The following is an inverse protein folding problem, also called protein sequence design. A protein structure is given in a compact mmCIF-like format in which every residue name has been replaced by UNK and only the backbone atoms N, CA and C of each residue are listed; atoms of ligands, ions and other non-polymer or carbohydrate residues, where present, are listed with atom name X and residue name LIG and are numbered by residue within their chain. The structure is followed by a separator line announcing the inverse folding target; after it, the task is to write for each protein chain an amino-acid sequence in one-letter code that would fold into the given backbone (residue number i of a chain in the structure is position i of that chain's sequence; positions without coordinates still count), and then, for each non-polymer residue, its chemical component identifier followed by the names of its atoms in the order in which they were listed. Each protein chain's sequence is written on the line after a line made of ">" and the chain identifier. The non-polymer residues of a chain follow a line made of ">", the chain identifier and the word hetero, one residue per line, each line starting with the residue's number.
data_IF_062817765331
#
_entry.id   IF_062817765331
#
_cell.length_a   1.000
_cell.length_b   1.000
_cell.length_c   1.000
_cell.angle_alpha   90.00
_cell.angle_beta   90.00
_cell.angle_gamma   90.00
#
_symmetry.space_group_name_H-M   'P 1'
#
loop_
_entity.id
_entity.type
_entity.pdbx_description
1 polymer ?
#
# COMPACT_ATOMS: atom_id res chain seq x y z
N UNK A 1 9.79 13.47 -37.87
CA UNK A 1 9.13 13.62 -36.52
C UNK A 1 10.49 12.75 -35.36
N UNK A 2 10.14 13.71 -33.94
CA UNK A 2 10.81 13.14 -33.16
C UNK A 2 9.66 12.15 -32.66
N UNK A 3 9.91 11.16 -32.73
CA UNK A 3 9.17 9.72 -31.96
C UNK A 3 9.02 10.53 -30.22
N UNK A 4 7.69 10.69 -29.81
CA UNK A 4 7.94 11.09 -28.60
C UNK A 4 7.48 9.74 -27.62
N UNK A 5 8.56 9.37 -27.52
CA UNK A 5 8.97 8.25 -26.97
C UNK A 5 9.75 8.13 -25.47
N UNK A 6 9.53 7.71 -24.67
CA UNK A 6 9.68 7.32 -23.53
C UNK A 6 10.66 6.22 -22.45
N UNK A 7 11.25 5.63 -21.36
CA UNK A 7 11.59 5.01 -21.14
C UNK A 7 10.49 4.47 -20.12
N UNK A 8 10.49 2.79 -19.84
CA UNK A 8 9.12 2.01 -18.94
C UNK A 8 9.95 0.92 -18.97
N UNK A 9 9.75 0.34 -17.49
CA UNK A 9 10.05 -0.46 -17.76
C UNK A 9 8.86 -1.56 -17.74
N UNK A 10 9.02 -3.16 -18.26
CA UNK A 10 8.15 -3.92 -18.81
C UNK A 10 8.05 -5.34 -18.84
N UNK A 11 7.55 -5.50 -18.62
CA UNK A 11 6.91 -7.36 -18.39
C UNK A 11 6.94 -8.06 -19.94
N UNK A 12 7.72 -8.32 -20.32
CA UNK A 12 7.25 -9.59 -22.08
C UNK A 12 6.95 -10.83 -21.18
N UNK A 13 7.15 -11.70 -20.55
CA UNK A 13 6.88 -12.22 -19.85
C UNK A 13 6.61 -12.87 -18.13
N UNK A 14 6.29 -13.52 -17.26
CA UNK A 14 6.09 -13.83 -16.10
C UNK A 14 7.27 -14.27 -15.80
N UNK A 15 8.35 -13.89 -14.50
CA UNK A 15 9.26 -14.32 -13.87
C UNK A 15 9.64 -13.75 -12.47
N UNK A 16 10.88 -13.98 -12.53
CA UNK A 16 11.80 -13.69 -11.59
C UNK A 16 11.84 -11.69 -11.69
N UNK A 17 12.68 -11.32 -10.87
CA UNK A 17 13.15 -9.97 -11.21
C UNK A 17 14.26 -9.24 -12.57
N UNK A 18 14.31 -10.36 -13.01
CA UNK A 18 15.24 -10.86 -14.45
C UNK A 18 14.03 -10.21 -15.33
N UNK A 19 12.76 -10.43 -15.02
CA UNK A 19 11.60 -10.31 -16.11
C UNK A 19 11.92 -8.51 -16.49
N UNK A 20 11.98 -7.94 -15.46
CA UNK A 20 11.68 -6.86 -15.78
C UNK A 20 13.30 -5.79 -16.74
N UNK A 21 12.31 -5.26 -17.26
CA UNK A 21 13.35 -4.92 -18.48
C UNK A 21 12.82 -3.58 -18.88
N UNK A 22 13.86 -2.44 -19.59
CA UNK A 22 13.92 -1.21 -20.13
C UNK A 22 13.44 -1.62 -21.66
N UNK A 23 12.31 -1.05 -22.02
CA UNK A 23 12.00 -0.36 -23.21
C UNK A 23 12.24 1.29 -23.48
N UNK A 24 11.80 1.40 -24.69
CA UNK A 24 11.02 2.27 -25.13
C UNK A 24 10.11 2.69 -25.93
N UNK A 25 8.73 3.37 -25.26
CA UNK A 25 7.52 3.16 -26.17
C UNK A 25 7.48 4.59 -26.22
N UNK A 26 6.40 4.53 -27.22
CA UNK A 26 5.31 5.50 -26.94
C UNK A 26 5.09 6.66 -25.67
N UNK A 27 5.07 7.94 -25.76
CA UNK A 27 4.11 8.43 -24.47
C UNK A 27 2.55 8.41 -24.82
N UNK A 28 2.02 7.85 -23.58
CA UNK A 28 0.46 7.48 -23.60
C UNK A 28 -0.25 9.15 -24.01
N UNK A 29 -1.22 9.11 -24.75
CA UNK A 29 -2.14 10.15 -24.37
C UNK A 29 -3.10 10.44 -23.48
N UNK A 30 -3.72 11.20 -22.84
CA UNK A 30 -4.49 11.07 -21.79
C UNK A 30 -5.85 11.31 -22.56
N UNK A 31 -6.36 10.07 -21.93
CA UNK A 31 -8.21 9.97 -22.42
C UNK A 31 -8.92 10.62 -21.51
N UNK A 32 -10.27 10.35 -21.75
CA UNK A 32 -11.58 11.19 -21.50
C UNK A 32 -11.13 11.09 -19.68
N UNK A 33 -11.28 11.68 -18.80
CA UNK A 33 -11.27 11.86 -17.66
C UNK A 33 -9.87 11.48 -16.71
N UNK A 34 -8.33 11.55 -17.70
CA UNK A 34 -7.52 11.50 -17.24
C UNK A 34 -6.77 13.10 -17.30
N UNK A 35 -5.44 12.82 -16.83
CA UNK A 35 -4.16 13.63 -17.47
C UNK A 35 -2.99 12.87 -17.39
N UNK A 36 -2.26 13.28 -18.31
CA UNK A 36 -1.06 13.14 -18.56
C UNK A 36 0.44 13.42 -17.40
N UNK A 37 0.80 12.54 -16.72
CA UNK A 37 1.62 13.11 -15.30
C UNK A 37 3.16 12.62 -16.01
N UNK A 38 4.14 13.20 -15.76
CA UNK A 38 5.71 13.16 -16.19
C UNK A 38 5.59 12.50 -14.43
N UNK A 39 6.23 11.35 -14.64
CA UNK A 39 6.76 10.72 -12.96
C UNK A 39 7.82 11.03 -12.92
N UNK A 40 8.21 11.28 -11.01
CA UNK A 40 9.13 11.99 -10.73
C UNK A 40 9.63 10.41 -9.91
N UNK A 41 8.59 9.94 -9.68
CA UNK A 41 8.62 8.34 -8.44
C UNK A 41 7.90 7.70 -8.95
N UNK A 42 7.94 6.26 -8.47
CA UNK A 42 7.05 5.33 -8.40
C UNK A 42 7.23 4.04 -6.85
N UNK A 43 6.62 4.07 -6.41
CA UNK A 43 6.67 3.39 -5.16
C UNK A 43 6.91 1.76 -5.60
N UNK A 44 7.20 0.71 -5.13
CA UNK A 44 7.51 -0.61 -5.26
C UNK A 44 6.30 -1.11 -4.32
N UNK A 45 5.74 -2.03 -4.77
CA UNK A 45 4.68 -2.57 -3.75
C UNK A 45 4.42 -4.71 -4.03
N UNK A 46 3.73 -5.21 -2.85
CA UNK A 46 3.53 -6.25 -3.20
C UNK A 46 2.80 -6.71 -4.38
N UNK A 47 1.85 -5.81 -4.76
CA UNK A 47 0.63 -6.42 -6.20
C UNK A 47 2.11 -6.18 -7.24
N UNK A 48 2.69 -5.35 -7.56
CA UNK A 48 3.60 -5.23 -8.82
C UNK A 48 4.72 -6.53 -9.04
N UNK A 49 4.96 -7.20 -7.13
CA UNK A 49 5.44 -8.61 -7.90
C UNK A 49 4.63 -9.48 -8.13
N UNK A 50 3.32 -9.46 -7.63
CA UNK A 50 2.27 -10.35 -8.17
C UNK A 50 2.11 -10.44 -9.72
N UNK A 51 1.48 -9.47 -9.90
CA UNK A 51 2.04 -9.03 -11.65
C UNK A 51 3.08 -9.78 -12.56
N UNK A 52 4.46 -9.52 -11.66
CA UNK A 52 5.42 -9.71 -12.45
C UNK A 52 5.54 -11.78 -12.50
N UNK A 53 4.95 -12.02 -11.34
CA UNK A 53 5.07 -13.66 -11.35
C UNK A 53 4.17 -14.39 -11.62
N UNK A 54 2.82 -13.60 -12.42
CA UNK A 54 2.09 -14.25 -13.02
C UNK A 54 0.98 -14.56 -11.61
N UNK A 55 0.95 -14.21 -10.54
CA UNK A 55 -0.08 -14.24 -9.63
C UNK A 55 0.07 -15.79 -9.31
N UNK A 56 1.85 -16.37 -9.24
CA UNK A 56 1.87 -17.77 -9.13
C UNK A 56 1.49 -18.48 -7.53
N UNK A 57 0.85 -17.83 -6.96
CA UNK A 57 0.44 -17.76 -4.98
C UNK A 57 -1.06 -18.21 -5.69
N UNK A 58 -2.17 -17.83 -6.80
CA UNK A 58 -3.00 -18.35 -6.66
C UNK A 58 -3.18 -19.89 -7.50
N UNK A 59 -4.48 -20.18 -6.79
CA UNK A 59 -4.72 -21.59 -8.00
C UNK A 59 -4.51 -20.47 -9.68
N UNK A 60 -4.12 -21.82 -10.57
CA UNK A 60 -4.24 -21.53 -11.87
C UNK A 60 -5.22 -21.04 -12.55
N UNK A 61 -6.17 -21.56 -11.98
CA UNK A 61 -8.19 -21.32 -12.83
C UNK A 61 -8.45 -20.02 -12.39
N UNK A 62 -7.71 -19.69 -11.21
CA UNK A 62 -8.39 -18.24 -10.87
C UNK A 62 -7.37 -17.05 -10.80
N UNK A 63 -6.30 -17.35 -11.75
CA UNK A 63 -5.28 -16.39 -11.84
C UNK A 63 -5.76 -15.36 -13.03
N UNK A 64 -5.85 -14.13 -12.68
CA UNK A 64 -6.35 -13.25 -14.21
C UNK A 64 -5.35 -12.76 -14.96
N UNK A 65 -5.76 -13.21 -16.54
CA UNK A 65 -4.78 -13.32 -17.82
C UNK A 65 -4.43 -11.36 -17.84
N UNK A 66 -3.49 -11.81 -18.12
CA UNK A 66 -2.85 -10.48 -18.43
C UNK A 66 -2.49 -9.92 -19.83
N UNK A 67 -2.42 -9.19 -20.66
CA UNK A 67 -2.37 -9.11 -21.79
C UNK A 67 -0.39 -8.16 -21.73
N UNK A 68 0.54 -9.05 -22.22
CA UNK A 68 1.76 -8.61 -22.13
C UNK A 68 1.96 -8.40 -23.44
N UNK A 69 3.32 -7.35 -23.29
CA UNK A 69 4.04 -6.26 -22.43
C UNK A 69 2.98 -5.53 -21.78
N UNK A 70 3.34 -5.58 -20.49
CA UNK A 70 2.61 -4.68 -19.52
C UNK A 70 3.39 -3.72 -18.85
N UNK A 71 3.45 -3.06 -18.15
CA UNK A 71 4.36 -1.49 -17.34
C UNK A 71 3.10 -1.76 -16.41
N UNK A 72 4.23 -2.15 -15.58
CA UNK A 72 3.90 -2.54 -13.39
C UNK A 72 3.99 -1.24 -13.30
N UNK A 73 3.45 -0.78 -11.55
CA UNK A 73 3.74 0.39 -10.89
C UNK A 73 2.03 0.43 -10.63
N UNK A 74 1.64 0.63 -9.56
CA UNK A 74 0.38 0.92 -8.69
C UNK A 74 0.65 2.48 -8.32
N UNK A 75 1.79 2.60 -7.35
CA UNK A 75 1.86 4.15 -7.26
C UNK A 75 2.92 5.10 -7.71
N UNK A 76 2.24 6.10 -7.94
CA UNK A 76 3.30 7.05 -8.46
C UNK A 76 3.24 8.62 -7.91
N UNK A 77 4.32 9.35 -8.31
CA UNK A 77 4.18 10.72 -7.87
C UNK A 77 4.89 11.64 -8.79
N UNK A 78 4.41 12.62 -9.42
CA UNK A 78 4.85 13.39 -10.53
C UNK A 78 3.99 14.88 -10.79
N UNK A 79 4.63 15.49 -12.12
CA UNK A 79 4.15 16.73 -12.28
C UNK A 79 3.03 16.52 -13.68
N UNK A 80 2.01 17.02 -13.61
CA UNK A 80 0.73 17.03 -14.96
C UNK A 80 1.42 17.75 -15.77
N UNK A 81 1.45 17.12 -16.96
CA UNK A 81 1.65 17.65 -18.52
C UNK A 81 0.86 18.40 -19.59
N UNK A 82 -0.25 17.28 -19.39
CA UNK A 82 -1.03 18.17 -19.93
C UNK A 82 -2.82 17.15 -19.27
N UNK A 83 -4.38 17.68 -19.14
CA UNK A 83 -5.20 17.29 -19.31
C UNK A 83 -6.18 17.46 -19.77
N UNK A 84 -6.91 16.15 -20.17
CA UNK A 84 -8.16 16.05 -20.76
C UNK A 84 -9.03 16.90 -21.13
N UNK A 85 -9.88 17.21 -22.01
CA UNK A 85 -10.78 18.65 -21.61
C UNK A 85 -12.41 18.30 -20.85
N UNK A 86 -12.53 17.41 -20.52
CA UNK A 86 -13.19 16.60 -19.29
C UNK A 86 -13.11 16.78 -18.13
N UNK A 87 -11.40 17.28 -17.97
CA UNK A 87 -11.15 16.42 -16.19
C UNK A 87 -11.40 18.41 -15.70
N UNK A 88 -11.79 18.55 -14.75
CA UNK A 88 -11.39 19.42 -13.94
C UNK A 88 -10.75 19.32 -12.53
N UNK A 89 -10.40 20.68 -11.89
CA UNK A 89 -9.53 20.17 -10.58
C UNK A 89 -8.20 19.78 -10.58
N UNK A 90 -7.14 19.86 -12.08
CA UNK A 90 -5.99 19.73 -12.26
C UNK A 90 -5.39 20.65 -13.37
N UNK A 91 -4.10 21.22 -13.21
CA UNK A 91 -3.66 21.94 -14.44
C UNK A 91 -2.41 21.48 -14.90
N UNK A 92 -1.79 21.72 -15.56
CA UNK A 92 -0.51 21.53 -16.31
C UNK A 92 0.03 22.09 -15.41
N UNK A 93 1.57 21.67 -14.34
CA UNK A 93 2.18 22.09 -13.68
C UNK A 93 1.94 21.39 -12.29
N UNK A 94 0.82 20.93 -11.93
CA UNK A 94 0.63 20.27 -10.76
C UNK A 94 1.41 19.22 -10.18
N UNK A 95 1.51 19.41 -9.35
CA UNK A 95 2.47 17.93 -8.88
C UNK A 95 1.45 17.12 -7.61
N UNK A 96 1.24 15.84 -8.35
CA UNK A 96 0.32 15.24 -7.66
C UNK A 96 0.95 13.73 -7.44
N UNK A 97 -0.08 12.75 -6.87
CA UNK A 97 0.77 11.69 -6.45
C UNK A 97 -1.08 10.77 -6.30
N UNK A 98 -0.35 9.33 -6.44
CA UNK A 98 -1.70 8.52 -6.59
C UNK A 98 -1.48 7.01 -6.55
N UNK A 99 -2.41 6.25 -6.29
CA UNK A 99 -2.88 5.08 -6.62
C UNK A 99 -3.42 4.80 -7.77
N UNK A 100 -2.91 4.23 -8.70
CA UNK A 100 -3.19 4.40 -10.34
C UNK A 100 -4.26 3.16 -10.28
N UNK A 101 -5.31 3.03 -10.39
CA UNK A 101 -5.68 2.11 -10.98
C UNK A 101 -6.35 1.08 -10.40
N UNK A 102 -6.23 0.90 -9.20
CA UNK A 102 -6.08 -0.09 -8.24
C UNK A 102 -7.88 -0.73 -7.75
N UNK A 103 -7.64 -1.93 -7.75
CA UNK A 103 -7.33 -3.39 -7.86
C UNK A 103 -6.74 -4.19 -9.11
N UNK A 104 -7.10 -2.86 -10.48
CA UNK A 104 -6.14 -2.87 -11.62
C UNK A 104 -4.55 -3.19 -11.55
N UNK A 105 -4.48 -3.58 -12.49
CA UNK A 105 -2.40 -4.13 -12.78
C UNK A 105 -2.12 -2.78 -13.84
N UNK A 106 -3.24 -1.85 -14.75
CA UNK A 106 -2.94 -1.32 -15.78
C UNK A 106 -2.42 -0.02 -15.21
N UNK A 107 -1.90 0.12 -14.14
CA UNK A 107 -1.35 1.39 -13.20
C UNK A 107 0.11 2.08 -14.05
N UNK A 108 0.94 1.66 -14.85
CA UNK A 108 1.85 1.88 -15.37
C UNK A 108 2.46 2.67 -15.13
N UNK A 109 2.78 3.01 -13.87
CA UNK A 109 3.64 3.77 -12.86
C UNK A 109 5.29 3.70 -13.05
N UNK A 110 6.03 2.44 -13.19
CA UNK A 110 6.88 2.34 -13.56
C UNK A 110 7.41 2.93 -15.63
N UNK A 111 7.23 4.19 -15.89
CA UNK A 111 7.35 4.86 -16.89
C UNK A 111 8.17 6.34 -16.26
N UNK A 112 8.31 7.02 -17.74
CA UNK A 112 8.69 8.51 -17.68
C UNK A 112 7.53 8.92 -17.38
N UNK A 113 6.57 8.77 -18.10
CA UNK A 113 4.77 9.30 -18.27
C UNK A 113 4.04 7.74 -18.16
N UNK A 114 2.71 8.61 -17.63
CA UNK A 114 1.42 8.01 -17.56
C UNK A 114 0.54 8.90 -17.49
N UNK A 115 -0.69 8.08 -17.92
CA UNK A 115 -2.27 8.75 -18.28
C UNK A 115 -2.64 7.81 -17.21
N UNK A 116 -3.16 8.91 -16.13
CA UNK A 116 -3.47 8.70 -14.81
C UNK A 116 -5.65 9.03 -14.86
N UNK A 117 -6.36 8.29 -14.41
CA UNK A 117 -7.34 8.87 -14.21
C UNK A 117 -7.46 10.06 -12.53
N UNK A 118 -7.59 11.40 -12.91
CA UNK A 118 -8.17 12.31 -12.03
C UNK A 118 -8.75 12.02 -10.78
N UNK A 119 -9.77 11.06 -10.85
CA UNK A 119 -10.21 10.46 -9.59
C UNK A 119 -9.77 9.31 -8.87
N UNK A 120 -8.23 9.13 -9.60
CA UNK A 120 -6.90 8.22 -8.63
C UNK A 120 -6.07 9.60 -8.01
N UNK A 121 -5.94 10.55 -8.29
CA UNK A 121 -5.19 11.36 -8.07
C UNK A 121 -5.62 12.26 -6.68
N UNK A 122 -4.34 12.86 -6.18
CA UNK A 122 -4.75 14.49 -5.03
C UNK A 122 -3.14 15.22 -5.55
N UNK A 123 -3.64 16.15 -5.22
CA UNK A 123 -2.56 17.27 -5.40
C UNK A 123 -1.61 16.96 -4.52
N UNK A 124 0.09 16.79 -4.25
CA UNK A 124 0.84 16.57 -3.58
C UNK A 124 0.83 17.39 -2.72
N UNK A 125 1.05 16.92 -1.49
CA UNK A 125 1.49 18.01 -0.17
C UNK A 125 2.47 18.84 -0.21
N UNK A 126 2.87 20.23 -0.19
CA UNK A 126 3.80 21.38 -0.08
C UNK A 126 4.49 20.42 1.48
N UNK A 127 6.16 20.85 1.18
CA UNK A 127 6.82 19.95 1.64
C UNK A 127 7.18 18.62 1.65
N UNK A 128 6.57 17.60 1.48
CA UNK A 128 7.50 16.92 1.10
C UNK A 128 7.79 16.22 -0.58
N UNK A 129 8.68 15.58 -0.63
CA UNK A 129 9.62 15.52 -2.28
C UNK A 129 8.67 14.19 -2.93
N UNK A 130 8.80 13.77 -4.17
CA UNK A 130 8.22 12.75 -4.85
C UNK A 130 8.31 11.61 -4.85
N UNK A 131 10.00 11.23 -3.78
CA UNK A 131 9.87 9.87 -3.42
C UNK A 131 8.93 9.65 -2.32
N UNK A 132 9.03 10.36 -1.46
CA UNK A 132 8.11 10.51 -0.24
C UNK A 132 6.48 10.23 -0.59
N UNK A 133 5.89 10.94 -1.50
CA UNK A 133 5.14 10.92 -2.00
C UNK A 133 4.65 10.10 -2.88
N UNK A 134 5.14 9.57 -3.76
CA UNK A 134 5.35 7.72 -4.40
C UNK A 134 4.97 6.89 -3.28
N UNK A 135 5.69 6.96 -1.83
CA UNK A 135 5.58 5.64 -1.20
C UNK A 135 4.34 5.65 -0.65
N UNK A 136 3.25 7.12 -0.33
CA UNK A 136 2.08 6.68 0.52
C UNK A 136 1.17 5.96 0.06
N UNK A 137 0.27 6.12 -1.32
CA UNK A 137 -0.63 5.47 -1.98
C UNK A 137 -1.08 4.70 -1.48
N UNK A 138 -0.26 3.35 -2.12
CA UNK A 138 -0.84 2.00 -1.79
C UNK A 138 -0.97 1.80 -0.57
N UNK A 139 0.03 2.07 0.21
CA UNK A 139 0.06 1.50 1.70
C UNK A 139 -0.63 2.39 2.88
N UNK A 140 -0.31 3.74 2.45
CA UNK A 140 -1.22 4.59 3.16
C UNK A 140 -3.18 4.60 2.99
N UNK A 141 -3.00 4.34 2.22
CA UNK A 141 -4.71 4.11 1.34
C UNK A 141 -5.42 2.64 2.15
N UNK A 142 -4.19 1.84 2.06
CA UNK A 142 -4.64 0.28 2.89
C UNK A 142 -4.84 0.85 4.18
N UNK A 143 -3.56 1.19 4.84
CA UNK A 143 -4.07 1.63 6.40
C UNK A 143 -5.33 2.22 6.58
N UNK A 144 -5.43 3.34 5.62
CA UNK A 144 -6.56 4.81 5.93
C UNK A 144 -8.17 3.20 5.85
N UNK A 145 -8.31 2.64 4.58
CA UNK A 145 -9.26 1.77 4.45
C UNK A 145 -9.90 0.67 5.35
N UNK A 146 -8.83 0.16 5.58
CA UNK A 146 -9.01 -0.69 6.88
C UNK A 146 -9.38 -0.18 8.43
N UNK A 147 -8.94 0.90 8.63
CA UNK A 147 -8.52 1.55 10.45
C UNK A 147 -9.45 2.74 10.54
N UNK A 148 -10.05 3.67 9.25
CA UNK A 148 -10.41 4.81 8.79
C UNK A 148 -11.59 5.25 8.34
N UNK A 149 -11.78 4.77 7.01
CA UNK A 149 -13.05 4.68 6.53
C UNK A 149 -13.11 4.10 4.87
N UNK A 150 -14.08 3.12 4.94
CA UNK A 150 -13.65 2.33 3.68
C UNK A 150 -13.84 2.99 2.03
N UNK A 151 -14.66 3.66 1.92
CA UNK A 151 -14.68 4.28 1.26
C UNK A 151 -15.44 3.65 -0.27
N UNK A 152 -15.96 2.53 -0.10
CA UNK A 152 -16.64 1.85 -1.35
C UNK A 152 -17.34 0.30 -0.41
N UNK A 153 -17.76 -0.24 -1.14
CA UNK A 153 -19.07 -0.88 -1.15
C UNK A 153 -18.67 -2.24 -1.38
N UNK A 154 -17.44 -2.96 -2.38
CA UNK A 154 -17.00 -3.95 -2.95
C UNK A 154 -16.74 -4.94 -1.96
N UNK A 155 -17.04 -6.11 -2.27
CA UNK A 155 -17.06 -6.72 -1.05
C UNK A 155 -15.14 -7.35 -1.57
N UNK A 156 -14.63 -8.10 -0.24
CA UNK A 156 -13.47 -8.48 -0.48
C UNK A 156 -13.17 -9.87 -0.83
N UNK A 157 -12.40 -9.66 -2.20
CA UNK A 157 -12.30 -11.44 -2.81
C UNK A 157 -11.40 -12.16 -2.05
N UNK A 158 -11.31 -11.83 -0.37
CA UNK A 158 -10.62 -13.01 0.25
C UNK A 158 -11.33 -13.09 1.79
N UNK A 159 -12.50 -12.33 2.22
CA UNK A 159 -13.14 -12.24 3.44
C UNK A 159 -14.55 -12.50 3.15
N UNK A 160 -15.05 -13.52 3.38
CA UNK A 160 -16.74 -13.58 3.16
C UNK A 160 -18.02 -12.46 4.18
N UNK A 161 -16.91 -12.01 5.23
CA UNK A 161 -17.54 -10.71 5.80
C UNK A 161 -17.11 -9.90 5.76
N UNK A 162 -18.56 -8.60 5.24
CA UNK A 162 -18.23 -7.32 4.55
C UNK A 162 -17.47 -6.10 5.73
N UNK A 163 -16.02 -5.76 5.21
CA UNK A 163 -15.05 -5.35 6.12
C UNK A 163 -16.16 -3.82 6.69
N UNK A 164 -16.15 -3.41 7.83
CA UNK A 164 -16.12 -2.24 8.42
C UNK A 164 -15.30 -1.88 9.85
N UNK A 165 -14.60 -0.72 9.02
CA UNK A 165 -13.57 -0.06 10.43
C UNK A 165 -13.99 0.06 11.59
N UNK A 166 -13.08 -0.46 12.90
CA UNK A 166 -13.89 -0.03 14.21
C UNK A 166 -13.50 1.38 14.56
N UNK A 167 -14.56 2.01 15.15
CA UNK A 167 -14.10 3.45 15.49
C UNK A 167 -13.12 3.24 16.79
N UNK A 168 -11.56 3.76 16.00
CA UNK A 168 -10.46 4.49 16.95
C UNK A 168 -11.10 5.77 18.10
N UNK A 169 -10.08 5.66 18.91
CA UNK A 169 -10.16 7.01 19.93
C UNK A 169 -9.21 6.44 20.96
N UNK A 170 -9.62 7.09 22.10
CA UNK A 170 -8.70 7.18 23.38
C UNK A 170 -9.67 5.89 24.35
N UNK A 171 -8.48 4.72 24.68
CA UNK A 171 -9.64 3.70 25.17
C UNK A 171 -9.75 2.56 24.44
N UNK A 172 -9.29 2.77 23.08
CA UNK A 172 -9.13 1.49 22.64
C UNK A 172 -7.92 1.32 22.14
N UNK A 173 -7.57 -0.66 21.90
CA UNK A 173 -6.04 -0.46 21.68
C UNK A 173 -5.88 -1.53 20.33
N UNK A 174 -5.19 -0.93 19.76
CA UNK A 174 -4.08 -1.52 18.26
C UNK A 174 -3.40 -2.22 18.53
N UNK A 175 -3.38 -3.34 18.18
CA UNK A 175 -1.80 -4.33 17.67
C UNK A 175 -2.09 -4.21 16.49
N UNK A 176 -0.52 -3.99 16.09
CA UNK A 176 -0.33 -3.92 14.47
C UNK A 176 1.21 -4.98 14.22
N UNK A 177 0.31 -5.96 13.58
CA UNK A 177 1.24 -6.94 13.07
C UNK A 177 2.10 -6.27 11.76
N UNK A 178 3.47 -6.73 11.62
CA UNK A 178 4.49 -5.99 10.59
C UNK A 178 4.29 -4.51 10.33
N UNK A 179 4.34 -3.84 11.64
CA UNK A 179 4.49 -2.50 12.16
C UNK A 179 5.41 -1.71 11.51
N UNK A 180 6.65 -2.33 10.90
CA UNK A 180 7.82 -1.95 10.88
C UNK A 180 7.70 -1.55 8.80
N UNK A 181 6.97 -2.61 8.40
CA UNK A 181 6.87 -2.77 6.96
C UNK A 181 5.62 -1.25 6.27
N UNK A 182 5.75 -1.74 4.75
CA UNK A 182 4.84 -0.45 4.40
C UNK A 182 3.85 -0.25 4.90
N UNK A 183 2.27 -0.74 5.06
CA UNK A 183 1.19 -0.83 6.00
C UNK A 183 1.26 -0.14 7.24
N UNK A 184 2.56 -1.19 7.57
CA UNK A 184 2.30 -0.96 9.48
C UNK A 184 2.42 0.29 9.92
N UNK A 185 3.64 1.05 9.41
CA UNK A 185 3.73 1.89 9.92
C UNK A 185 2.92 3.59 9.70
N UNK A 186 2.23 3.47 8.67
CA UNK A 186 0.82 4.47 8.08
C UNK A 186 0.00 3.77 9.17
N UNK A 187 -0.27 2.80 9.46
CA UNK A 187 -1.58 1.99 10.73
C UNK A 187 -1.07 2.63 11.89
N UNK A 188 0.22 2.19 12.53
CA UNK A 188 0.28 2.79 13.60
C UNK A 188 0.44 4.33 13.83
N UNK A 189 0.81 5.23 12.88
CA UNK A 189 0.71 6.42 12.99
C UNK A 189 -0.74 6.98 12.68
N UNK A 190 -1.97 6.46 11.72
CA UNK A 190 -3.21 6.96 11.96
C UNK A 190 -3.87 6.30 13.05
N UNK A 191 -3.46 5.11 13.93
CA UNK A 191 -4.30 4.95 14.93
C UNK A 191 -4.35 5.86 16.19
N UNK A 192 -2.69 5.76 15.90
CA UNK A 192 -2.09 7.00 17.00
C UNK A 192 -2.62 8.45 17.06
N UNK A 193 -3.23 9.02 15.50
CA UNK A 193 -3.64 10.41 14.99
C UNK A 193 -5.44 9.85 15.49
N UNK A 194 -5.78 8.81 15.83
CA UNK A 194 -7.72 9.04 16.02
C UNK A 194 -7.27 8.79 17.93
N UNK A 195 -6.17 8.52 18.14
CA UNK A 195 -6.00 8.73 19.62
C UNK A 195 -5.98 7.39 20.60
N UNK A 196 -6.01 6.45 19.49
CA UNK A 196 -5.45 4.85 20.15
C UNK A 196 -4.15 4.68 20.69
N UNK A 197 -4.46 3.78 21.84
CA UNK A 197 -3.05 2.75 22.56
C UNK A 197 -2.78 1.67 21.04
N UNK A 198 -1.52 1.93 20.97
CA UNK A 198 -0.27 1.44 19.70
C UNK A 198 0.33 0.10 20.66
N UNK A 199 -0.04 -0.95 20.03
CA UNK A 199 1.10 -2.36 20.09
C UNK A 199 1.89 -2.35 19.12
N UNK A 200 2.54 -2.32 18.90
CA UNK A 200 3.75 -2.54 17.43
C UNK A 200 4.08 -3.98 17.35
N UNK A 201 3.81 -4.76 16.51
CA UNK A 201 4.90 -5.89 16.69
C UNK A 201 5.60 -5.84 15.17
N UNK A 202 6.66 -6.20 15.26
CA UNK A 202 8.11 -6.29 14.49
C UNK A 202 9.37 -6.55 14.84
N UNK A 203 10.57 -7.02 14.42
CA UNK A 203 12.13 -7.41 14.61
C UNK A 203 12.68 -6.40 15.60
N UNK A 204 13.32 -6.71 16.92
CA UNK A 204 13.90 -5.74 17.47
C UNK A 204 14.54 -4.30 16.82
N UNK A 205 15.49 -4.51 15.74
CA UNK A 205 15.96 -3.86 15.26
C UNK A 205 14.96 -2.62 14.88
N UNK A 206 13.60 -2.78 15.03
CA UNK A 206 12.88 -1.03 14.56
C UNK A 206 12.05 -0.73 15.88
N UNK A 207 12.30 -0.96 16.91
CA UNK A 207 11.68 -0.88 18.58
C UNK A 207 11.86 0.89 18.11
N UNK A 208 13.25 1.60 17.96
CA UNK A 208 13.08 2.82 18.08
C UNK A 208 12.62 3.79 16.92
N UNK A 209 12.31 3.22 15.92
CA UNK A 209 11.65 3.39 14.91
C UNK A 209 9.95 3.97 15.08
N UNK A 210 9.70 2.59 15.56
CA UNK A 210 8.06 2.54 15.54
C UNK A 210 7.61 3.11 16.98
N UNK A 211 8.77 3.41 18.38
CA UNK A 211 8.77 4.01 19.23
C UNK A 211 8.16 5.80 18.71
N UNK A 212 8.93 5.94 17.71
CA UNK A 212 9.49 7.45 17.15
C UNK A 212 8.29 7.74 16.46
N UNK A 213 7.29 6.82 15.60
CA UNK A 213 6.29 7.01 15.07
C UNK A 213 5.07 6.73 16.44
N UNK A 214 5.06 7.14 17.38
CA UNK A 214 3.60 6.97 18.45
C UNK A 214 3.66 5.70 19.10
N UNK A 215 4.46 4.32 18.44
CA UNK A 215 4.01 3.46 19.53
C UNK A 215 4.26 3.15 20.76
N UNK A 216 2.60 2.98 21.80
CA UNK A 216 3.32 2.77 23.14
C UNK A 216 3.83 1.69 23.59
N UNK A 217 3.40 0.59 23.06
CA UNK A 217 4.43 -1.10 23.20
C UNK A 217 4.46 -1.10 22.18
N UNK A 218 6.21 -2.15 22.18
CA UNK A 218 6.69 -2.70 21.22
C UNK A 218 7.20 -3.87 21.45
N UNK A 219 7.04 -5.14 20.81
CA UNK A 219 6.96 -6.56 20.77
C UNK A 219 7.96 -7.22 19.71
N UNK A 220 9.13 -7.95 19.95
CA UNK A 220 10.07 -8.22 19.13
C UNK A 220 9.70 -10.12 19.07
N UNK A 221 9.26 -10.13 17.85
CA UNK A 221 8.28 -11.06 17.28
C UNK A 221 9.57 -11.88 17.17
N UNK A 222 10.77 -11.86 16.78
CA UNK A 222 11.81 -12.90 17.07
C UNK A 222 12.29 -13.09 18.30
N UNK A 223 11.98 -12.59 19.68
CA UNK A 223 12.42 -12.96 21.36
C UNK A 223 11.43 -13.99 21.62
N UNK A 224 10.33 -13.27 21.27
CA UNK A 224 8.56 -13.30 22.04
C UNK A 224 7.29 -13.44 20.89
N UNK A 225 6.71 -13.96 21.85
CA UNK A 225 5.41 -14.92 21.41
C UNK A 225 4.21 -13.56 21.82
N UNK A 226 4.14 -12.63 20.77
CA UNK A 226 2.79 -11.49 20.82
C UNK A 226 1.44 -12.08 21.63
N UNK A 227 1.22 -13.67 21.25
CA UNK A 227 -0.12 -13.74 21.38
C UNK A 227 -0.02 -14.64 23.08
N UNK A 228 1.08 -14.19 23.78
CA UNK A 228 1.01 -14.53 24.76
C UNK A 228 1.42 -13.75 25.89
N UNK A 229 1.73 -12.39 25.05
CA UNK A 229 2.18 -11.13 25.96
C UNK A 229 0.59 -9.84 25.74
N UNK A 230 0.22 -10.02 24.77
CA UNK A 230 -1.00 -8.73 24.57
C UNK A 230 -2.43 -9.53 24.70
N UNK A 231 -3.58 -9.00 25.39
CA UNK A 231 -4.59 -9.47 25.72
C UNK A 231 -5.32 -8.18 26.08
N UNK A 232 -6.48 -8.36 25.25
CA UNK A 232 -7.66 -7.70 25.24
C UNK A 232 -7.79 -6.49 24.63
N UNK A 233 -7.18 -6.76 23.26
CA UNK A 233 -6.63 -5.67 22.48
C UNK A 233 -8.44 -5.59 21.58
N UNK A 234 -8.59 -4.22 21.23
CA UNK A 234 -10.07 -4.21 20.46
C UNK A 234 -9.85 -4.78 18.87
N UNK A 235 -8.87 -4.33 18.23
CA UNK A 235 -8.25 -4.55 16.64
C UNK A 235 -6.84 -5.02 16.92
N UNK A 236 -6.79 -6.16 15.79
CA UNK A 236 -5.53 -6.36 15.19
C UNK A 236 -5.55 -6.10 13.96
N UNK A 237 -4.69 -5.02 13.11
CA UNK A 237 -4.16 -4.98 12.01
C UNK A 237 -3.08 -6.51 11.69
N UNK A 238 -3.20 -7.26 10.94
CA UNK A 238 -2.18 -7.98 10.56
C UNK A 238 -1.54 -8.08 9.41
N UNK A 239 -0.88 -6.98 8.66
CA UNK A 239 -0.07 -6.61 7.52
C UNK A 239 0.97 -7.46 7.10
N UNK A 240 1.19 -8.67 7.97
CA UNK A 240 2.33 -9.95 6.93
C UNK A 240 1.06 -10.78 6.62
N UNK A 241 -0.10 -11.38 7.00
CA UNK A 241 -0.73 -12.18 7.05
C UNK A 241 -0.24 -13.81 7.00
N UNK A 242 -0.36 -14.45 6.23
CA UNK A 242 -0.29 -16.09 6.28
C UNK A 242 -0.65 -17.37 7.51
N UNK A 243 -0.20 -18.64 7.50
CA UNK A 243 -1.03 -19.30 8.29
C UNK A 243 -0.85 -19.26 9.84
N UNK A 244 0.28 -18.24 9.98
CA UNK A 244 0.39 -18.00 11.44
C UNK A 244 -0.64 -16.90 11.77
N UNK A 245 -1.35 -16.21 11.07
CA UNK A 245 -2.35 -14.92 11.83
C UNK A 245 -3.31 -15.27 12.36
N UNK A 246 -3.84 -16.41 12.28
CA UNK A 246 -5.07 -16.85 13.43
C UNK A 246 -4.12 -16.64 14.90
N UNK A 247 -2.74 -17.07 15.34
CA UNK A 247 -2.44 -16.62 16.21
C UNK A 247 -2.73 -15.65 17.41
N UNK A 248 -2.93 -14.25 17.00
CA UNK A 248 -3.58 -12.90 17.15
C UNK A 248 -5.17 -12.74 16.94
N UNK A 249 -5.95 -13.51 17.35
CA UNK A 249 -7.36 -14.04 17.83
C UNK A 249 -7.46 -13.84 19.28
N UNK A 250 -6.16 -14.44 19.78
CA UNK A 250 -5.92 -14.63 21.17
C UNK A 250 -5.50 -13.51 21.33
N UNK A 251 -4.97 -12.86 21.09
CA UNK A 251 -4.91 -11.40 22.00
C UNK A 251 -6.28 -10.58 22.20
N UNK A 252 -6.93 -10.69 21.01
CA UNK A 252 -8.25 -9.84 21.45
C UNK A 252 -9.01 -10.06 22.42
N UNK A 253 -9.84 -8.90 23.11
CA UNK A 253 -10.83 -9.27 23.76
C UNK A 253 -12.29 -9.82 23.01
N UNK A 254 -12.89 -10.12 24.00
CA UNK A 254 -13.86 -10.65 23.29
C UNK A 254 -15.05 -9.80 22.49
N UNK A 255 -15.44 -9.56 21.26
CA UNK A 255 -16.05 -8.87 20.69
C UNK A 255 -14.97 -8.14 19.41
N UNK A 256 -13.62 -8.25 19.75
CA UNK A 256 -13.12 -7.47 19.14
C UNK A 256 -12.72 -8.18 17.81
N UNK A 257 -11.77 -7.56 16.58
CA UNK A 257 -11.70 -7.58 15.27
C UNK A 257 -10.73 -7.81 14.84
N UNK A 258 -10.16 -9.15 14.00
CA UNK A 258 -9.28 -8.91 13.48
C UNK A 258 -9.08 -8.64 11.88
N UNK A 259 -8.35 -8.09 11.25
CA UNK A 259 -8.19 -7.46 9.96
C UNK A 259 -7.15 -7.72 9.33
N UNK A 260 -7.19 -8.65 8.16
CA UNK A 260 -5.67 -9.40 7.40
C UNK A 260 -5.70 -8.84 6.36
N UNK A 261 -4.50 -7.75 5.89
CA UNK A 261 -4.04 -7.66 5.05
C UNK A 261 -4.08 -8.08 3.71
N UNK A 262 -3.39 -8.93 4.02
CA UNK A 262 -3.66 -10.06 2.88
C UNK A 262 -3.87 -11.64 3.67
N UNK A 263 -3.91 -12.33 3.07
CA UNK A 263 -4.61 -14.10 3.27
C UNK A 263 -3.92 -14.26 4.57
N UNK A 264 -4.96 -15.11 5.08
CA UNK A 264 -4.94 -15.49 6.44
C UNK A 264 -5.75 -17.01 6.40
N UNK A 265 -5.48 -17.99 7.32
CA UNK A 265 -6.23 -19.15 7.72
C UNK A 265 -6.75 -19.05 8.94
N UNK A 266 -8.27 -18.85 9.21
CA UNK A 266 -8.62 -18.56 10.28
C UNK A 266 -9.91 -19.54 10.70
N UNK A 267 -9.96 -20.38 11.77
CA UNK A 267 -10.78 -21.35 11.74
C UNK A 267 -12.04 -20.70 12.52
N UNK A 268 -13.42 -20.62 11.59
CA UNK A 268 -14.45 -20.33 12.08
C UNK A 268 -15.21 -20.54 13.17
N UNK A 269 -14.95 -21.98 13.72
CA UNK A 269 -15.07 -22.51 15.03
C UNK A 269 -14.35 -21.78 15.94
N UNK A 270 -13.22 -21.59 16.35
CA UNK A 270 -12.23 -20.79 17.43
C UNK A 270 -12.73 -19.46 17.20
N UNK A 271 -12.72 -18.77 15.86
CA UNK A 271 -13.35 -17.44 15.86
C UNK A 271 -14.53 -17.13 16.61
N UNK A 272 -15.81 -18.44 16.02
CA UNK A 272 -16.90 -18.02 16.94
C UNK A 272 -16.75 -18.49 18.36
N UNK A 273 -16.23 -19.45 18.90
CA UNK A 273 -15.90 -19.70 20.19
C UNK A 273 -14.79 -17.99 21.07
N UNK A 274 -14.05 -17.42 20.30
CA UNK A 274 -13.82 -16.42 20.91
C UNK A 274 -14.42 -15.03 20.97
N UNK A 275 -15.82 -15.37 20.14
CA UNK A 275 -16.52 -14.01 20.42
C UNK A 275 -15.72 -12.83 19.17
N UNK A 276 -14.89 -13.00 18.47
CA UNK A 276 -14.12 -12.04 17.61
C UNK A 276 -14.66 -12.05 16.38
N UNK A 277 -14.26 -11.22 15.65
CA UNK A 277 -14.83 -11.18 14.11
C UNK A 277 -13.34 -11.02 13.21
N UNK A 278 -13.76 -12.14 11.66
CA UNK A 278 -12.63 -11.47 11.22
C UNK A 278 -12.75 -11.04 10.10
N UNK A 279 -12.44 -9.93 9.33
CA UNK A 279 -12.86 -8.90 8.47
C UNK A 279 -11.81 -8.51 7.58
N UNK A 280 -12.20 -8.62 6.02
CA UNK A 280 -11.03 -7.11 5.38
C UNK A 280 -11.55 -7.00 3.86
N UNK A 281 -10.66 -6.37 3.57
CA UNK A 281 -10.81 -5.14 2.35
C UNK A 281 -9.97 -5.17 1.24
N UNK A 282 -10.26 -5.28 0.09
CA UNK A 282 -8.98 -4.78 -0.97
C UNK A 282 -9.24 -3.46 -1.34
N UNK A 283 -7.81 -2.94 -0.89
CA UNK A 283 -7.73 -1.37 -1.61
C UNK A 283 -8.01 -1.11 -2.67
N UNK A 284 -8.71 0.68 -2.90
CA UNK A 284 -8.88 0.93 -4.05
C UNK A 284 -8.47 2.15 -4.16
N UNK A 285 -8.11 2.36 -5.61
CA UNK A 285 -7.86 3.56 -5.58
C UNK A 285 -9.27 5.32 -5.25
N UNK A 286 -8.39 6.02 -4.38
CA UNK A 286 -9.47 7.16 -3.91
C UNK A 286 -8.18 8.24 -3.62
N UNK A 287 -9.06 9.26 -4.86
CA UNK A 287 -8.18 10.97 -5.04
C UNK A 287 -8.90 11.26 -3.61
N UNK A 288 -9.99 11.41 -3.37
CA UNK A 288 -10.63 11.91 -2.65
C UNK A 288 -9.67 11.97 -0.76
N UNK A 289 -9.89 10.31 -0.77
CA UNK A 289 -9.24 9.61 0.94
C UNK A 289 -7.66 9.92 0.90
N UNK A 290 -7.11 10.33 -0.36
CA UNK A 290 -5.27 10.41 -0.65
C UNK A 290 -5.22 11.63 -0.55
N UNK A 291 -5.97 12.44 -1.23
CA UNK A 291 -5.91 14.35 -0.50
C UNK A 291 -6.28 14.45 1.35
N UNK A 292 -6.76 13.24 1.72
CA UNK A 292 -6.90 13.51 3.50
C UNK A 292 -5.90 13.14 4.02
N UNK A 293 -5.18 11.94 3.17
CA UNK A 293 -3.93 11.05 3.77
C UNK A 293 -2.81 12.42 3.54
N UNK A 294 -2.64 13.26 2.40
CA UNK A 294 -2.26 14.04 1.47
C UNK A 294 -2.24 15.55 3.31
N UNK A 295 -2.79 15.73 3.61
CA UNK A 295 -3.12 16.87 4.72
C UNK A 295 -2.57 16.40 5.64
N UNK A 296 -2.27 15.23 6.07
CA UNK A 296 -2.12 14.75 7.49
C UNK A 296 0.00 14.49 6.96
N UNK A 297 -0.14 14.03 5.60
CA UNK A 297 1.33 14.32 5.40
C UNK A 297 1.83 15.30 5.25
N UNK A 298 1.49 16.44 5.00
CA UNK A 298 1.58 18.23 4.43
C UNK A 298 1.90 18.46 6.03
N UNK A 299 1.08 18.21 7.19
CA UNK A 299 1.10 18.45 8.63
C UNK A 299 2.20 17.79 9.57
N UNK A 300 2.79 16.72 8.77
CA UNK A 300 3.42 16.22 9.71
C UNK A 300 3.17 15.36 10.41
N UNK A 301 1.63 14.91 10.95
CA UNK A 301 0.85 14.10 11.70
C UNK A 301 1.37 12.75 11.07
N UNK A 302 1.59 12.07 10.24
CA UNK A 302 1.93 11.42 9.23
C UNK A 302 3.67 11.28 8.48
N UNK A 303 3.92 10.74 8.65
CA UNK A 303 4.94 10.54 7.68
C UNK A 303 4.91 9.52 6.95
N UNK A 304 5.78 9.59 5.71
CA UNK A 304 5.97 8.63 5.15
C UNK A 304 8.03 7.79 5.22
N UNK A 305 8.18 6.51 5.87
CA UNK A 305 9.55 6.00 5.82
C UNK A 305 9.21 5.53 4.87
N UNK A 306 11.47 5.28 4.60
CA UNK A 306 11.71 5.12 2.68
C UNK A 306 12.93 4.40 3.73
N UNK A 307 12.71 2.76 3.49
CA UNK A 307 14.16 1.95 2.96
C UNK A 307 14.66 1.75 2.02
N UNK A 308 14.87 2.31 0.85
CA UNK A 308 15.67 2.62 -0.44
C UNK A 308 14.84 3.09 -1.46
N UNK A 309 16.03 3.49 -2.17
CA UNK A 309 15.78 4.67 -3.23
C UNK A 309 16.41 3.53 -4.48
N UNK A 310 15.72 3.37 -5.38
CA UNK A 310 16.61 2.93 -7.17
C UNK A 310 16.01 3.52 -8.28
N UNK A 311 16.94 4.35 -9.31
CA UNK A 311 16.94 4.68 -10.16
C UNK A 311 15.40 3.60 -11.17
N UNK A 312 14.75 4.01 -12.08
CA UNK A 312 13.73 3.59 -12.56
C UNK A 312 14.43 2.38 -13.34
N UNK A 313 15.94 2.08 -13.88
CA UNK A 313 16.41 1.33 -14.97
C UNK A 313 16.92 0.37 -13.97
N UNK A 314 16.63 0.58 -12.78
CA UNK A 314 17.32 -0.32 -11.61
C UNK A 314 15.99 -1.19 -10.98
N UNK A 315 15.23 -1.07 -11.66
CA UNK A 315 14.02 -1.31 -11.14
C UNK A 315 13.52 -3.19 -10.22
N UNK A 316 15.02 -3.48 -11.27
CA UNK A 316 15.33 -5.39 -10.83
C UNK A 316 15.77 -5.29 -9.55
N UNK A 317 16.76 -4.83 -9.25
CA UNK A 317 17.58 -4.77 -8.18
C UNK A 317 16.22 -3.84 -6.81
N UNK A 318 15.07 -3.05 -7.18
CA UNK A 318 14.42 -3.00 -6.20
C UNK A 318 13.48 -3.87 -5.81
N UNK A 319 13.25 -4.84 -6.78
CA UNK A 319 12.07 -6.46 -6.43
C UNK A 319 13.53 -7.21 -6.20
N UNK A 320 13.88 -7.34 -6.13
CA UNK A 320 15.38 -8.30 -5.17
C UNK A 320 15.53 -8.14 -4.05
N UNK A 321 15.90 -6.24 -3.40
CA UNK A 321 15.58 -6.02 -2.12
C UNK A 321 14.15 -6.04 -1.55
N UNK A 322 13.35 -6.11 -2.31
CA UNK A 322 11.31 -5.99 -1.90
C UNK A 322 11.94 -7.93 -1.90
N UNK A 323 12.64 -8.49 -1.90
CA UNK A 323 12.08 -10.09 -2.18
C UNK A 323 13.22 -10.34 -0.33
N UNK A 324 14.39 -9.45 -0.15
CA UNK A 324 14.85 -10.13 0.97
C UNK A 324 13.96 -9.64 2.18
N UNK A 325 13.05 -9.19 2.43
CA UNK A 325 12.08 -8.84 3.01
C UNK A 325 12.56 -7.65 4.32
N UNK A 326 12.02 -7.54 5.35
CA UNK A 326 12.25 -6.94 6.92
C UNK A 326 12.84 -5.39 5.98
N UNK A 327 11.90 -4.68 5.48
CA UNK A 327 11.84 -3.66 4.83
C UNK A 327 11.59 -2.76 5.94
N UNK A 328 12.02 -1.74 6.30
CA UNK A 328 11.14 -0.23 6.76
C UNK A 328 11.01 0.69 6.29
N UNK A 329 9.55 0.22 5.97
CA UNK A 329 8.57 1.45 5.20
C UNK A 329 8.46 1.10 4.03
N UNK A 330 8.96 2.24 3.29
CA UNK A 330 8.94 1.81 1.41
C UNK A 330 10.00 1.55 0.32
N UNK A 331 10.04 0.92 -0.38
CA UNK A 331 10.97 1.37 -1.52
C UNK A 331 10.73 1.89 -2.63
N UNK A 332 11.16 2.93 -3.03
CA UNK A 332 10.94 3.58 -4.15
C UNK A 332 11.78 3.85 -5.58
N UNK A 333 11.06 3.93 -6.63
CA UNK A 333 12.19 4.24 -8.17
C UNK A 333 12.09 5.37 -8.15
N UNK A 334 12.87 6.29 -8.96
CA UNK A 334 12.71 7.23 -8.94
C UNK A 334 13.31 7.37 -11.12
N UNK A 335 12.19 8.32 -11.68
CA UNK A 335 12.57 8.54 -12.94
C UNK A 335 13.29 9.58 -13.57
N UNK A 336 13.51 10.32 -12.77
CA UNK A 336 14.11 11.77 -13.34
C UNK A 336 15.38 11.36 -13.09
#
# INVERSE_FOLDING_TARGET
>A
MPTDTMRAIRLHEHGGPEALRQDEVPIPVPGPGEVLVRVHAAGVNPPDRYLRDGMSNLPPETRPKFSLPVIPGTDMSGVVEAVAPDVDGFAVGDEVFGLLRFPGFEGAGYAEYVAARASDLAHKPAGIDHVHAAGAPMAGLTAWQFLIELGHDHPSPFQAARHRPVPLGPGTTVLVNGAAGGVGHFAVQLAKWKGAQVVAVASGGHERFLRDLGADEFIDYTTSRPEELVHGADLVLDAVGGPRSSRFLRTLKRGGSLFPVFFGEFDEEETAKLGVTVTGTQVRSNGAQLAELGRLLGTGAVRVAIDSTFPLADARAAHERAAEGHIQGKIVLTAA
#
